data_IF_845664994408
#
_entry.id   IF_845664994408
#
_cell.length_a   1.000
_cell.length_b   1.000
_cell.length_c   1.000
_cell.angle_alpha   90.00
_cell.angle_beta   90.00
_cell.angle_gamma   90.00
#
_symmetry.space_group_name_H-M   'P 1'
#
loop_
_entity.id
_entity.type
_entity.pdbx_description
1 polymer ?
#
# COMPACT_ATOMS: atom_id res chain seq x y z
N UNK A 1 23.00 -27.27 22.37
CA UNK A 1 21.76 -26.90 21.79
C UNK A 1 21.71 -25.72 20.87
N UNK A 2 22.88 -25.50 20.08
CA UNK A 2 22.46 -23.80 19.36
C UNK A 2 21.42 -23.73 18.52
N UNK A 3 20.50 -22.66 19.10
CA UNK A 3 19.64 -22.31 19.13
C UNK A 3 20.02 -21.76 17.12
N UNK A 4 19.32 -23.03 16.12
CA UNK A 4 19.33 -22.89 14.84
C UNK A 4 18.67 -21.24 14.46
N UNK A 5 19.43 -20.18 14.43
CA UNK A 5 18.96 -18.93 13.69
C UNK A 5 18.58 -19.01 12.19
N UNK A 6 17.28 -19.00 12.49
CA UNK A 6 16.58 -19.32 10.65
C UNK A 6 17.23 -17.74 9.79
N UNK A 7 17.54 -18.21 8.58
CA UNK A 7 18.35 -17.57 7.53
C UNK A 7 17.50 -16.60 7.52
N UNK A 8 17.99 -15.08 7.29
CA UNK A 8 17.75 -13.64 6.65
C UNK A 8 16.32 -14.13 5.17
N UNK A 9 16.70 -14.94 4.34
CA UNK A 9 16.10 -14.66 3.36
C UNK A 9 15.23 -16.20 3.30
N UNK A 10 14.86 -17.13 4.75
CA UNK A 10 13.56 -17.46 5.08
C UNK A 10 12.76 -16.77 5.68
N UNK A 11 13.11 -15.47 6.61
CA UNK A 11 12.28 -14.61 6.94
C UNK A 11 11.63 -13.96 5.79
N UNK A 12 12.44 -12.87 4.98
CA UNK A 12 12.18 -12.44 4.24
C UNK A 12 11.38 -12.93 3.35
N UNK A 13 10.94 -14.01 2.50
CA UNK A 13 9.93 -14.94 2.54
C UNK A 13 8.74 -15.38 3.19
N UNK A 14 8.76 -15.40 4.31
CA UNK A 14 7.44 -15.17 5.37
C UNK A 14 7.04 -13.66 5.19
N UNK A 15 7.74 -12.66 5.15
CA UNK A 15 7.55 -11.26 5.54
C UNK A 15 6.73 -11.46 3.93
N UNK A 16 7.73 -11.88 2.83
CA UNK A 16 6.66 -11.44 1.80
C UNK A 16 5.30 -12.20 1.49
N UNK A 17 4.77 -12.99 2.48
CA UNK A 17 3.40 -13.40 2.16
C UNK A 17 2.23 -12.70 3.23
N UNK A 18 3.04 -11.39 3.83
CA UNK A 18 2.30 -10.91 5.19
C UNK A 18 1.91 -9.76 4.03
N UNK A 19 0.34 -9.74 4.51
CA UNK A 19 -0.26 -7.82 4.71
C UNK A 19 0.45 -6.91 5.21
N UNK A 20 -0.01 -5.79 5.00
CA UNK A 20 0.66 -4.38 5.50
C UNK A 20 0.28 -4.31 7.06
N UNK A 21 -0.69 -4.39 7.68
CA UNK A 21 -0.84 -4.69 8.56
C UNK A 21 0.18 -5.25 9.73
N UNK A 22 0.08 -6.39 9.15
CA UNK A 22 1.17 -7.58 9.38
C UNK A 22 2.30 -7.16 9.44
N UNK A 23 3.10 -6.74 8.65
CA UNK A 23 4.03 -6.26 8.55
C UNK A 23 4.56 -5.27 9.05
N UNK A 24 3.57 -4.08 9.78
CA UNK A 24 3.78 -3.47 10.59
C UNK A 24 3.22 -4.04 12.10
N UNK A 25 2.76 -4.77 12.08
CA UNK A 25 2.92 -4.96 13.29
C UNK A 25 4.59 -6.24 13.88
N UNK A 26 4.89 -6.68 12.58
CA UNK A 26 5.74 -7.61 12.76
C UNK A 26 7.40 -6.92 12.83
N UNK A 27 7.13 -5.30 12.20
CA UNK A 27 8.45 -4.68 12.30
C UNK A 27 8.05 -4.39 14.06
N UNK A 28 7.58 -4.43 14.69
CA UNK A 28 7.65 -4.32 15.95
C UNK A 28 8.05 -5.23 17.19
N UNK A 29 7.81 -6.45 16.92
CA UNK A 29 8.62 -7.59 17.51
C UNK A 29 10.04 -7.32 17.75
N UNK A 30 10.97 -7.24 17.32
CA UNK A 30 12.01 -6.71 17.86
C UNK A 30 13.57 -6.25 16.76
N UNK A 31 14.41 -5.47 16.97
CA UNK A 31 15.34 -4.81 16.08
C UNK A 31 15.41 -5.59 14.81
N UNK A 32 15.93 -7.35 14.50
CA UNK A 32 16.15 -7.39 13.69
C UNK A 32 14.97 -7.75 12.46
N UNK A 33 13.50 -7.80 13.25
CA UNK A 33 12.82 -7.98 12.55
C UNK A 33 12.16 -6.49 11.32
N UNK A 34 12.83 -5.50 12.69
CA UNK A 34 12.54 -4.02 11.79
C UNK A 34 13.33 -3.82 10.51
N UNK A 35 14.53 -4.60 11.26
CA UNK A 35 15.74 -4.45 10.04
C UNK A 35 15.37 -5.15 8.46
N UNK A 36 14.82 -6.34 8.94
CA UNK A 36 14.36 -7.20 7.64
C UNK A 36 13.60 -6.37 7.02
N UNK A 37 12.36 -6.12 7.55
CA UNK A 37 10.69 -5.68 6.97
C UNK A 37 11.62 -4.16 5.73
N UNK A 38 12.49 -3.73 6.55
CA UNK A 38 12.81 -2.27 6.08
C UNK A 38 13.58 -2.32 4.65
N UNK A 39 13.96 -3.90 4.80
CA UNK A 39 14.52 -3.77 3.34
C UNK A 39 14.15 -3.88 2.38
N UNK A 40 14.58 -2.96 0.99
CA UNK A 40 14.35 -2.52 -0.59
C UNK A 40 13.95 -4.22 -1.44
N UNK A 41 14.41 -4.95 -0.91
CA UNK A 41 14.03 -5.95 -1.16
C UNK A 41 13.06 -6.41 -1.28
N UNK A 42 12.32 -6.86 -0.24
CA UNK A 42 11.60 -7.54 0.43
C UNK A 42 9.82 -6.34 -0.37
N UNK A 43 10.21 -5.17 -0.23
CA UNK A 43 8.98 -4.13 -0.47
C UNK A 43 9.06 -4.23 -1.91
N UNK A 44 10.01 -4.12 -2.85
CA UNK A 44 10.35 -4.24 -4.38
C UNK A 44 9.67 -5.76 -4.59
N UNK A 45 9.46 -6.88 -3.80
CA UNK A 45 8.57 -7.66 -3.91
C UNK A 45 7.60 -7.83 -3.99
N UNK A 46 7.03 -7.21 -2.63
CA UNK A 46 5.64 -6.80 -2.46
C UNK A 46 4.75 -5.89 -3.75
N UNK A 47 5.75 -4.61 -4.52
CA UNK A 47 4.90 -3.91 -5.67
C UNK A 47 4.68 -5.00 -6.47
N UNK A 48 5.55 -5.62 -7.04
CA UNK A 48 5.56 -6.51 -8.00
C UNK A 48 4.98 -7.70 -7.65
N UNK A 49 4.06 -8.06 -6.77
CA UNK A 49 3.07 -9.39 -6.29
C UNK A 49 1.70 -8.86 -6.53
N UNK A 50 1.41 -7.53 -6.84
CA UNK A 50 0.11 -6.94 -7.31
C UNK A 50 -0.18 -7.91 -8.12
N UNK A 51 -1.82 -7.69 -8.00
CA UNK A 51 -2.38 -8.97 -8.73
C UNK A 51 -3.22 -7.84 -10.03
N UNK A 52 -3.61 -6.57 -9.34
CA UNK A 52 -4.09 -5.54 -9.87
C UNK A 52 -3.31 -4.82 -10.91
N UNK A 53 -3.21 -5.21 -12.08
CA UNK A 53 -2.52 -4.46 -13.15
C UNK A 53 -2.30 -3.00 -13.66
N UNK A 54 -3.28 -1.95 -12.75
CA UNK A 54 -3.30 -0.30 -12.68
C UNK A 54 -2.90 -0.44 -11.74
N UNK A 55 -3.40 -1.16 -9.91
CA UNK A 55 -2.03 -0.81 -9.01
C UNK A 55 -0.77 -0.92 -9.32
N UNK A 56 -0.57 -1.88 -10.07
CA UNK A 56 0.73 -2.46 -10.44
C UNK A 56 1.23 -1.10 -10.84
N UNK A 57 1.21 -0.39 -12.63
CA UNK A 57 1.72 0.16 -13.32
C UNK A 57 2.08 1.74 -12.26
N UNK A 58 0.91 1.93 -11.79
CA UNK A 58 0.81 3.07 -10.68
C UNK A 58 1.95 3.12 -9.60
N UNK A 59 2.42 2.34 -8.96
CA UNK A 59 3.53 2.16 -8.02
C UNK A 59 4.94 1.91 -9.10
N UNK A 60 4.85 1.48 -9.92
CA UNK A 60 5.92 1.56 -10.70
C UNK A 60 6.28 3.03 -11.15
N UNK A 61 5.12 3.66 -11.99
CA UNK A 61 5.41 5.27 -12.26
C UNK A 61 5.77 5.86 -11.09
N UNK A 62 5.24 5.50 -9.51
CA UNK A 62 5.48 6.65 -8.86
C UNK A 62 6.96 6.27 -8.19
N UNK A 63 7.71 5.05 -7.80
CA UNK A 63 8.63 4.51 -8.23
C UNK A 63 9.56 5.48 -8.96
N UNK A 64 9.36 5.55 -10.51
CA UNK A 64 10.48 5.88 -11.29
C UNK A 64 10.27 7.22 -11.76
N UNK A 65 9.04 7.96 -11.39
CA UNK A 65 8.80 9.53 -11.21
C UNK A 65 9.51 10.45 -10.14
N UNK A 66 9.08 10.04 -9.07
CA UNK A 66 9.35 10.72 -7.96
C UNK A 66 10.92 10.05 -7.22
N UNK A 67 11.36 8.98 -7.96
CA UNK A 67 12.90 8.65 -6.96
C UNK A 67 12.43 8.01 -5.51
N UNK A 68 11.71 7.34 -5.48
CA UNK A 68 10.94 7.32 -4.00
C UNK A 68 11.76 5.79 -3.46
N UNK A 69 11.96 5.15 -2.25
CA UNK A 69 11.82 4.11 -2.06
C UNK A 69 10.68 3.04 -1.92
N UNK A 70 11.06 1.43 -2.33
CA UNK A 70 10.18 0.90 -2.24
C UNK A 70 8.94 1.07 -1.94
N UNK A 71 9.29 0.86 -0.66
CA UNK A 71 8.43 1.13 0.77
C UNK A 71 7.33 2.44 0.68
N UNK A 72 7.54 3.70 0.23
CA UNK A 72 7.33 4.69 0.03
C UNK A 72 6.13 4.45 -1.07
N UNK A 73 6.86 3.99 -2.25
CA UNK A 73 5.82 3.94 -3.62
C UNK A 73 4.84 2.85 -3.33
N UNK A 74 5.18 2.10 -2.42
CA UNK A 74 4.13 1.03 -1.96
C UNK A 74 3.11 1.90 -0.65
N UNK A 75 3.59 2.00 -0.08
CA UNK A 75 2.39 3.12 0.91
C UNK A 75 1.36 4.03 0.19
N UNK A 76 2.11 4.77 -1.00
CA UNK A 76 1.11 5.63 -1.44
C UNK A 76 0.14 5.09 -2.33
N UNK A 77 0.59 3.98 -2.45
CA UNK A 77 -0.36 3.65 -3.93
C UNK A 77 -1.14 2.31 -2.90
N UNK A 78 -1.25 1.82 -1.80
CA UNK A 78 -2.37 1.06 -1.28
C UNK A 78 -2.86 1.83 -0.28
N UNK A 79 -3.87 1.04 0.40
CA UNK A 79 -4.86 1.07 1.49
C UNK A 79 -5.54 2.72 1.19
N UNK A 80 -5.76 3.82 2.31
CA UNK A 80 -6.13 4.66 2.10
C UNK A 80 -6.00 5.58 1.26
N UNK A 81 -4.73 5.89 1.38
CA UNK A 81 -4.10 6.52 0.61
C UNK A 81 -4.48 6.79 -1.07
N UNK A 82 -4.44 5.47 -1.48
CA UNK A 82 -4.92 4.88 -2.74
C UNK A 82 -6.52 5.35 -3.04
N UNK A 83 -7.12 5.21 -2.08
CA UNK A 83 -8.28 5.73 -1.96
C UNK A 83 -8.63 6.43 -2.50
N UNK A 84 -7.99 7.71 -1.49
CA UNK A 84 -8.08 9.40 -1.44
C UNK A 84 -7.56 9.52 -2.70
N UNK A 85 -6.40 9.38 -3.27
CA UNK A 85 -6.05 9.79 -4.91
C UNK A 85 -6.59 9.39 -5.48
N UNK A 86 -7.42 7.85 -5.78
CA UNK A 86 -8.68 7.62 -6.48
C UNK A 86 -9.49 8.29 -6.62
N UNK A 87 -10.13 8.75 -5.62
CA UNK A 87 -11.16 10.08 -5.62
C UNK A 87 -10.88 11.35 -6.20
N UNK A 88 -9.59 11.77 -5.76
CA UNK A 88 -9.14 12.68 -6.30
C UNK A 88 -8.77 13.21 -7.81
N UNK A 89 -8.28 11.67 -8.35
CA UNK A 89 -7.97 11.81 -9.80
C UNK A 89 -9.30 11.25 -10.60
N UNK A 90 -10.17 11.19 -9.87
CA UNK A 90 -11.87 11.01 -10.68
C UNK A 90 -11.78 10.08 -11.33
N UNK A 91 -11.41 8.37 -10.53
CA UNK A 91 -11.84 7.40 -10.93
C UNK A 91 -13.10 6.56 -10.47
N UNK A 92 -13.77 7.97 -9.55
CA UNK A 92 -14.81 7.16 -9.17
C UNK A 92 -15.95 8.07 -9.59
N UNK A 93 -15.63 9.30 -10.19
CA UNK A 93 -16.77 10.00 -10.61
C UNK A 93 -17.66 9.44 -11.65
N UNK A 94 -18.61 10.20 -12.19
CA UNK A 94 -19.76 9.80 -12.88
C UNK A 94 -20.41 8.98 -12.56
N UNK A 95 -20.53 8.39 -11.34
CA UNK A 95 -21.51 7.08 -10.68
C UNK A 95 -22.87 7.27 -10.96
N UNK A 96 -24.19 6.64 -11.59
CA UNK A 96 -25.11 7.03 -11.51
C UNK A 96 -25.88 6.43 -10.21
N UNK A 97 -25.22 4.91 -9.77
CA UNK A 97 -25.43 4.73 -8.68
C UNK A 97 -24.62 4.35 -7.88
N UNK A 98 -25.01 3.66 -6.34
CA UNK A 98 -23.98 3.31 -5.83
C UNK A 98 -23.21 1.52 -5.95
N UNK A 99 -24.18 1.24 -6.87
CA UNK A 99 -23.67 -0.40 -7.43
C UNK A 99 -22.46 -0.33 -8.23
N UNK A 100 -22.17 0.56 -8.97
CA UNK A 100 -21.54 0.78 -10.06
C UNK A 100 -20.17 0.76 -9.51
N UNK A 101 -20.17 1.21 -8.06
CA UNK A 101 -18.78 1.54 -7.24
C UNK A 101 -18.26 -0.22 -6.42
N UNK A 102 -16.66 0.00 -7.14
CA UNK A 102 -16.73 -1.22 -6.21
C UNK A 102 -16.94 -1.25 -5.08
N UNK A 103 -16.45 -2.52 -4.37
CA UNK A 103 -16.75 -3.13 -2.88
C UNK A 103 -15.64 -2.46 -2.04
N UNK A 104 -14.41 -1.73 -2.97
CA UNK A 104 -13.51 -1.29 -1.56
C UNK A 104 -13.28 -0.03 -2.40
N UNK A 105 -14.49 1.30 -2.38
CA UNK A 105 -13.97 2.89 -2.65
C UNK A 105 -13.90 2.90 -0.91
N UNK A 106 -14.06 2.96 -0.24
CA UNK A 106 -14.04 3.71 1.44
C UNK A 106 -13.19 2.56 2.15
N UNK A 107 -12.81 3.41 2.92
CA UNK A 107 -11.65 3.10 4.07
C UNK A 107 -12.07 4.10 5.36
N UNK A 108 -11.63 3.46 6.46
CA UNK A 108 -11.30 4.31 7.76
C UNK A 108 -10.51 5.21 7.66
N UNK A 109 -11.06 6.36 6.90
CA UNK A 109 -10.22 8.29 7.10
C UNK A 109 -11.39 9.00 7.90
N UNK A 110 -10.56 9.98 8.59
CA UNK A 110 -11.15 11.33 9.09
C UNK A 110 -11.94 12.11 8.12
N UNK A 111 -12.77 12.39 9.00
CA UNK A 111 -14.20 13.69 8.50
C UNK A 111 -13.70 14.25 7.77
N UNK A 112 -12.47 15.07 7.78
CA UNK A 112 -12.11 16.25 7.61
C UNK A 112 -11.49 15.79 5.78
N UNK A 113 -10.53 14.57 5.94
CA UNK A 113 -10.29 13.48 4.40
C UNK A 113 -11.57 13.59 4.03
N UNK A 114 -12.59 12.84 3.70
CA UNK A 114 -13.54 12.89 3.53
C UNK A 114 -14.21 14.09 2.91
N UNK A 115 -14.33 15.08 3.72
CA UNK A 115 -14.78 16.54 3.39
C UNK A 115 -14.30 17.01 2.21
N UNK A 116 -12.83 17.19 2.50
CA UNK A 116 -11.80 17.43 0.89
C UNK A 116 -12.30 16.88 -0.09
N UNK A 117 -12.49 15.26 0.28
CA UNK A 117 -12.46 14.61 -1.49
C UNK A 117 -14.27 14.86 -1.69
N UNK A 118 -15.04 14.52 -0.77
CA UNK A 118 -16.51 15.58 -1.09
C UNK A 118 -16.56 17.14 -2.02
N UNK A 119 -15.74 18.07 -1.01
CA UNK A 119 -15.61 19.23 -2.01
C UNK A 119 -14.81 19.71 -3.19
N UNK A 120 -13.86 18.38 -3.79
CA UNK A 120 -13.37 18.10 -4.88
C UNK A 120 -14.22 17.88 -5.52
N UNK A 121 -14.97 16.77 -5.36
CA UNK A 121 -15.98 16.36 -6.03
C UNK A 121 -16.93 17.20 -6.51
N UNK A 122 -17.36 18.13 -5.97
CA UNK A 122 -18.51 19.17 -6.36
C UNK A 122 -18.21 20.18 -7.06
N UNK A 123 -17.08 20.47 -7.25
CA UNK A 123 -16.58 21.44 -8.11
C UNK A 123 -15.51 20.71 -9.56
N UNK A 124 -16.00 20.17 -9.79
CA UNK A 124 -15.23 19.03 -10.92
C UNK A 124 -15.78 19.21 -12.31
#
# INVERSE_FOLDING_TARGET
MEASHVPEEIWLKVFSYLEPPDLYNSSRVCHHWSLLIDKETLWKCQCLSVRDSQIKQQILSDKFKQQRCWKDAYRNNYGCRLIKRRWMEGHFSNVNTLKELPAKVFCSMDVNTWGEIFEHELNR
#
